data_IF_136478196119
#
_entry.id   IF_136478196119
#
_cell.length_a   1.000
_cell.length_b   1.000
_cell.length_c   1.000
_cell.angle_alpha   90.00
_cell.angle_beta   90.00
_cell.angle_gamma   90.00
#
_symmetry.space_group_name_H-M   'P 1'
#
loop_
_entity.id
_entity.type
_entity.pdbx_description
1 polymer ?
#
# COMPACT_ATOMS: atom_id res chain seq x y z
N UNK A 1 -10.18 8.91 -17.15
CA UNK A 1 -10.94 8.32 -16.08
C UNK A 1 -10.60 6.32 -15.81
N UNK A 2 -9.88 6.04 -16.63
CA UNK A 2 -9.41 4.44 -15.69
C UNK A 2 -8.11 4.52 -14.82
N UNK A 3 -7.32 5.35 -14.92
CA UNK A 3 -6.16 6.10 -14.12
C UNK A 3 -6.75 6.49 -12.50
N UNK A 4 -7.72 7.33 -12.38
CA UNK A 4 -7.85 7.62 -11.54
C UNK A 4 -8.58 6.66 -10.32
N UNK A 5 -9.77 6.22 -11.25
CA UNK A 5 -10.31 4.73 -10.26
C UNK A 5 -9.24 3.74 -9.71
N UNK A 6 -8.27 3.43 -10.43
CA UNK A 6 -7.14 2.48 -9.85
C UNK A 6 -6.20 3.17 -8.84
N UNK A 7 -5.49 4.91 -8.86
CA UNK A 7 -5.59 5.35 -8.08
C UNK A 7 -5.97 5.36 -6.49
N UNK A 8 -7.82 5.57 -7.06
CA UNK A 8 -8.65 5.27 -5.69
C UNK A 8 -8.80 3.88 -4.92
N UNK A 9 -8.44 2.64 -5.99
CA UNK A 9 -8.43 1.70 -5.31
C UNK A 9 -7.01 1.22 -4.48
N UNK A 10 -5.72 1.73 -5.35
CA UNK A 10 -5.14 1.63 -4.34
C UNK A 10 -4.70 1.90 -2.94
N UNK A 11 -5.18 3.59 -2.79
CA UNK A 11 -4.99 4.20 -1.35
C UNK A 11 -6.15 3.32 -0.58
N UNK A 12 -7.60 3.08 -1.04
CA UNK A 12 -8.32 1.99 0.05
C UNK A 12 -7.54 0.92 0.10
N UNK A 13 -6.92 0.29 -0.97
CA UNK A 13 -6.44 -1.14 -0.11
C UNK A 13 -5.15 -0.75 0.64
N UNK A 14 -4.26 -0.03 0.29
CA UNK A 14 -3.26 0.81 1.17
C UNK A 14 -3.83 0.81 2.49
N UNK A 15 -4.74 1.66 2.95
CA UNK A 15 -5.51 1.93 4.22
C UNK A 15 -6.22 1.02 4.97
N UNK A 16 -6.86 0.11 3.81
CA UNK A 16 -7.16 -1.40 4.62
C UNK A 16 -5.81 -2.29 4.59
N UNK A 17 -4.79 -2.22 4.63
CA UNK A 17 -3.67 -3.04 4.66
C UNK A 17 -2.72 -2.56 6.13
N UNK A 18 -2.83 -1.15 6.27
CA UNK A 18 -2.74 -0.55 6.94
C UNK A 18 -3.32 -1.18 8.58
N UNK A 19 -4.72 -0.82 8.32
CA UNK A 19 -5.52 -0.75 8.96
C UNK A 19 -5.66 -2.27 9.54
N UNK A 20 -5.12 -3.56 8.99
CA UNK A 20 -5.28 -4.83 9.34
C UNK A 20 -3.96 -5.58 9.70
N UNK A 21 -2.83 -4.91 8.79
CA UNK A 21 -1.64 -5.65 9.27
C UNK A 21 -0.66 -4.88 9.70
N UNK A 22 -0.91 -3.46 9.95
CA UNK A 22 0.11 -2.43 10.73
C UNK A 22 1.30 -2.52 9.99
N UNK A 23 2.47 -2.72 10.04
CA UNK A 23 3.83 -2.65 9.87
C UNK A 23 3.86 -4.01 8.89
N UNK A 24 3.43 -4.61 8.93
CA UNK A 24 3.59 -5.90 8.08
C UNK A 24 2.40 -5.66 6.50
N UNK A 25 1.88 -4.25 6.65
CA UNK A 25 0.96 -4.08 5.46
C UNK A 25 1.85 -3.85 4.22
N UNK A 26 3.11 -3.57 3.87
CA UNK A 26 4.00 -3.64 2.84
C UNK A 26 4.55 -5.19 2.28
N UNK A 27 4.62 -5.85 3.45
CA UNK A 27 4.86 -7.77 3.08
C UNK A 27 3.88 -8.25 2.49
N UNK A 28 2.53 -7.96 2.78
CA UNK A 28 1.41 -8.08 1.87
C UNK A 28 1.05 -7.72 0.74
N UNK A 29 1.29 -6.21 0.50
CA UNK A 29 0.88 -5.89 -0.98
C UNK A 29 2.01 -6.72 -1.69
N UNK A 30 3.13 -6.67 -1.29
CA UNK A 30 3.94 -7.67 -2.61
C UNK A 30 3.91 -8.91 -2.55
N UNK A 31 3.39 -9.68 -1.64
CA UNK A 31 3.03 -11.01 -1.89
C UNK A 31 1.71 -11.09 -3.12
N UNK A 32 0.66 -10.21 -2.81
CA UNK A 32 -0.55 -10.15 -4.14
C UNK A 32 0.31 -8.93 -5.26
N UNK A 33 1.06 -8.71 -5.30
CA UNK A 33 2.06 -8.52 -6.43
C UNK A 33 2.75 -9.03 -7.30
N UNK A 34 3.24 -10.24 -6.27
CA UNK A 34 4.18 -11.32 -7.09
C UNK A 34 2.90 -12.27 -7.57
N UNK A 35 1.84 -12.56 -6.58
CA UNK A 35 0.78 -13.39 -7.14
C UNK A 35 0.19 -13.05 -8.53
N UNK A 36 0.05 -11.98 -9.01
CA UNK A 36 -0.49 -11.34 -9.97
C UNK A 36 0.58 -11.47 -11.58
N UNK A 37 1.96 -11.21 -11.09
CA UNK A 37 3.03 -11.92 -12.09
C UNK A 37 2.92 -12.86 -12.51
N UNK A 38 2.41 -13.59 -11.57
CA UNK A 38 2.58 -15.49 -11.77
C UNK A 38 1.38 -15.16 -12.29
N UNK A 39 0.17 -14.47 -12.50
CA UNK A 39 -0.91 -15.19 -13.30
C UNK A 39 -1.02 -14.51 -14.14
N UNK A 40 -0.26 -13.30 -14.31
CA UNK A 40 0.05 -12.53 -16.03
C UNK A 40 -0.83 -11.31 -15.73
N UNK A 41 -1.55 -11.39 -14.83
CA UNK A 41 -2.50 -9.86 -14.54
C UNK A 41 -1.41 -8.65 -14.58
N UNK A 42 -0.84 -8.04 -15.36
CA UNK A 42 -0.32 -7.29 -15.18
C UNK A 42 -1.11 -5.82 -14.61
N UNK A 43 -2.03 -5.50 -15.25
CA UNK A 43 -2.83 -4.61 -14.29
C UNK A 43 -3.07 -4.57 -13.00
N UNK A 44 -3.21 -6.00 -12.55
CA UNK A 44 -3.24 -6.15 -11.16
C UNK A 44 -1.57 -5.82 -10.54
N UNK A 45 -0.93 -6.44 -11.03
CA UNK A 45 0.67 -6.11 -10.87
C UNK A 45 0.84 -4.51 -10.55
N UNK A 46 0.60 -3.65 -11.73
CA UNK A 46 0.56 -2.77 -11.80
C UNK A 46 -0.05 -1.77 -10.31
N UNK A 47 -1.26 -1.79 -9.80
CA UNK A 47 -2.08 -1.81 -8.99
C UNK A 47 -1.38 -2.16 -7.59
N UNK A 48 -0.89 -2.61 -7.56
CA UNK A 48 -0.15 -3.44 -6.12
C UNK A 48 1.28 -2.93 -6.02
N UNK A 49 2.12 -2.20 -6.88
CA UNK A 49 3.09 -1.45 -7.08
C UNK A 49 2.63 -0.04 -6.62
N UNK A 50 1.40 0.30 -7.15
CA UNK A 50 1.21 1.61 -6.12
C UNK A 50 0.66 1.29 -5.05
N UNK A 51 -0.06 0.71 -4.63
CA UNK A 51 -0.56 -0.09 -3.21
C UNK A 51 1.24 0.29 -2.34
N UNK A 52 1.94 -0.55 -2.63
CA UNK A 52 3.14 -0.29 -2.14
C UNK A 52 4.56 1.29 -2.18
N UNK A 53 3.91 1.91 -2.97
CA UNK A 53 4.29 3.43 -3.19
C UNK A 53 3.78 4.22 -2.18
N UNK A 54 2.31 3.74 -1.94
CA UNK A 54 1.67 4.57 -1.26
C UNK A 54 1.99 4.19 0.33
N UNK A 55 2.53 2.69 0.28
CA UNK A 55 2.99 2.56 1.97
C UNK A 55 4.27 3.33 2.31
N UNK A 56 5.11 3.60 0.88
CA UNK A 56 6.14 3.79 1.07
C UNK A 56 6.15 5.24 1.68
N UNK A 57 5.53 5.80 1.03
CA UNK A 57 5.25 7.31 1.57
C UNK A 57 4.21 7.51 2.55
N UNK A 58 5.29 7.30 3.73
CA UNK A 58 5.31 7.45 5.62
C UNK A 58 3.83 8.83 5.19
N UNK A 59 2.89 8.55 5.75
CA UNK A 59 2.09 9.80 6.30
C UNK A 59 2.86 10.27 7.86
N UNK A 60 2.97 11.37 7.83
CA UNK A 60 4.30 11.75 9.36
C UNK A 60 3.58 11.81 10.61
N UNK A 61 2.75 10.84 10.74
CA UNK A 61 1.92 11.05 12.09
C UNK A 61 2.63 9.79 12.91
N UNK A 62 3.64 9.00 12.73
CA UNK A 62 4.60 8.81 13.21
C UNK A 62 5.99 10.02 13.77
N UNK A 63 5.96 10.64 13.25
CA UNK A 63 7.52 11.90 13.67
C UNK A 63 6.73 12.52 15.18
N UNK A 64 5.14 11.98 15.38
CA UNK A 64 4.75 13.07 15.87
C UNK A 64 4.31 12.40 17.72
N UNK A 65 4.37 10.71 17.73
CA UNK A 65 4.84 10.53 18.98
C UNK A 65 5.69 10.02 19.56
N UNK A 66 6.57 10.35 18.97
CA UNK A 66 8.12 10.54 19.86
C UNK A 66 8.86 11.46 20.25
N UNK A 67 8.27 12.60 19.98
CA UNK A 67 8.63 14.20 20.73
C UNK A 67 7.71 14.46 22.34
N UNK A 68 7.22 13.51 22.46
CA UNK A 68 6.54 13.79 24.11
C UNK A 68 7.10 12.81 25.26
N UNK A 69 8.05 12.82 25.38
CA UNK A 69 8.63 11.99 26.87
C UNK A 69 10.49 12.88 26.99
N UNK A 70 10.06 13.87 27.42
CA UNK A 70 11.50 14.26 28.22
C UNK A 70 10.97 15.04 29.55
#
# INVERSE_FOLDING_TARGET
MAVDDDERRARQEAHWLVREFGAEAPLYAAMKAEKAIEQKDFGRCARWKRVLEILADKPPAELRRGVAAR
#
